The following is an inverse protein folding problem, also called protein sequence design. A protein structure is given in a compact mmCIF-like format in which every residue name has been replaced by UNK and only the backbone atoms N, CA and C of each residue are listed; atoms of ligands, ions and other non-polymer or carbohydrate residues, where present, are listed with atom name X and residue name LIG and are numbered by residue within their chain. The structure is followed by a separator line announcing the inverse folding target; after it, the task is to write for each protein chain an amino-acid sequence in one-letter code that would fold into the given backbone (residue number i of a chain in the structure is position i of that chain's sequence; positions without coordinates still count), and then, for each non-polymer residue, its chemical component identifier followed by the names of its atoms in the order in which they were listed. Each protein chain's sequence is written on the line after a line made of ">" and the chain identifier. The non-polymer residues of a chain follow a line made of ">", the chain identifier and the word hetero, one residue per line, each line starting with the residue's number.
data_IF_506697919920
#
_entry.id   IF_506697919920
#
_cell.length_a   1.000
_cell.length_b   1.000
_cell.length_c   1.000
_cell.angle_alpha   90.00
_cell.angle_beta   90.00
_cell.angle_gamma   90.00
#
_symmetry.space_group_name_H-M   'P 1'
#
loop_
_entity.id
_entity.type
_entity.pdbx_description
1 polymer ?
#
# COMPACT_ATOMS: atom_id res chain seq x y z
N UNK A 1 20.36 -12.28 30.42
CA UNK A 1 19.07 -12.79 30.04
C UNK A 1 19.09 -11.05 28.68
N UNK A 2 19.41 -12.28 27.47
CA UNK A 2 19.61 -10.93 26.05
C UNK A 2 18.66 -10.49 25.23
N UNK A 3 17.78 -9.57 25.74
CA UNK A 3 16.56 -9.22 25.17
C UNK A 3 17.14 -8.88 23.28
N UNK A 4 17.20 -10.22 22.88
CA UNK A 4 16.78 -10.08 21.06
C UNK A 4 15.53 -9.45 21.20
N UNK A 5 15.46 -8.50 21.05
CA UNK A 5 14.34 -7.63 19.96
C UNK A 5 13.78 -8.33 18.88
N UNK A 6 13.09 -9.82 18.83
CA UNK A 6 12.88 -10.04 17.06
C UNK A 6 12.30 -8.69 16.67
N UNK A 7 12.73 -8.25 16.28
CA UNK A 7 12.53 -6.81 14.73
C UNK A 7 12.58 -8.34 13.95
N UNK A 8 11.51 -8.11 12.65
CA UNK A 8 11.41 -8.93 12.41
C UNK A 8 12.43 -9.09 10.85
N UNK A 9 13.01 -7.48 10.81
CA UNK A 9 14.04 -8.03 10.27
C UNK A 9 14.68 -6.36 11.17
N UNK A 10 15.97 -7.07 11.48
CA UNK A 10 16.63 -5.85 12.74
C UNK A 10 17.79 -5.25 11.47
N UNK A 11 17.44 -4.00 11.52
CA UNK A 11 18.21 -3.19 10.99
C UNK A 11 19.47 -2.87 11.95
N UNK A 12 20.58 -3.01 11.75
CA UNK A 12 21.86 -3.03 12.54
C UNK A 12 22.40 -1.44 12.55
N UNK A 13 22.07 -0.78 11.56
CA UNK A 13 22.46 0.91 10.79
C UNK A 13 21.58 1.78 10.88
N UNK A 14 21.35 3.32 10.99
CA UNK A 14 20.60 4.03 10.59
C UNK A 14 20.20 3.87 8.66
N UNK A 15 21.07 3.87 7.79
CA UNK A 15 21.03 3.49 6.44
C UNK A 15 19.99 2.61 6.15
N UNK A 16 19.98 1.32 6.98
CA UNK A 16 19.02 -0.05 6.82
C UNK A 16 17.85 0.70 7.43
N UNK A 17 17.82 1.42 8.43
CA UNK A 17 16.37 2.02 8.85
C UNK A 17 15.43 2.47 8.02
N UNK A 18 16.70 3.38 7.06
CA UNK A 18 16.05 4.71 6.67
C UNK A 18 15.75 4.25 5.12
N UNK A 19 16.19 3.01 4.79
CA UNK A 19 15.77 1.83 3.44
C UNK A 19 14.41 1.29 4.17
N UNK A 20 14.74 0.83 4.92
CA UNK A 20 13.08 0.23 5.40
C UNK A 20 11.85 1.31 5.31
N UNK A 21 12.38 2.07 6.15
CA UNK A 21 11.31 3.05 6.09
C UNK A 21 10.72 3.48 4.54
N UNK A 22 11.95 4.01 3.68
CA UNK A 22 11.54 4.39 2.60
C UNK A 22 10.82 3.38 1.50
N UNK A 23 11.09 2.00 1.77
CA UNK A 23 9.80 1.28 1.29
C UNK A 23 8.93 0.76 1.98
N UNK A 24 8.89 0.89 3.07
CA UNK A 24 7.17 0.68 3.47
C UNK A 24 6.60 1.78 3.28
N UNK A 25 7.19 3.01 2.86
CA UNK A 25 6.65 4.17 2.50
C UNK A 25 6.23 4.16 1.15
N UNK A 26 6.69 3.62 0.19
CA UNK A 26 6.09 3.91 -1.21
C UNK A 26 5.29 2.57 -1.30
N UNK A 27 5.21 1.45 -0.47
CA UNK A 27 4.23 0.29 -0.47
C UNK A 27 2.79 1.23 -0.34
N UNK A 28 3.23 1.93 1.15
CA UNK A 28 1.91 2.30 1.42
C UNK A 28 0.81 3.49 0.25
N UNK A 29 1.93 4.26 -0.56
CA UNK A 29 1.85 4.93 -1.21
C UNK A 29 0.96 4.14 -2.39
N UNK A 30 1.67 3.09 -2.76
CA UNK A 30 1.05 2.39 -4.00
C UNK A 30 -0.25 1.80 -3.52
N UNK A 31 -0.65 1.37 -2.14
CA UNK A 31 -1.79 0.55 -1.76
C UNK A 31 -3.07 2.27 -1.63
N UNK A 32 -2.25 3.33 -0.94
CA UNK A 32 -2.98 4.93 -0.67
C UNK A 32 -3.66 4.80 -2.76
N UNK A 33 -2.79 5.11 -3.14
CA UNK A 33 -3.15 5.63 -4.68
C UNK A 33 -4.26 4.48 -5.45
N UNK A 34 -3.83 3.28 -5.47
CA UNK A 34 -4.90 2.06 -5.66
C UNK A 34 -6.09 2.63 -5.33
N UNK A 35 -6.01 2.56 -4.08
CA UNK A 35 -7.60 2.85 -2.99
C UNK A 35 -8.42 4.09 -3.49
N UNK A 36 -7.51 5.10 -3.67
CA UNK A 36 -8.10 6.22 -4.12
C UNK A 36 -8.91 6.52 -5.66
N UNK A 37 -7.59 5.49 -6.65
CA UNK A 37 -8.20 5.11 -7.99
C UNK A 37 -9.06 4.32 -8.20
N UNK A 38 -9.43 3.32 -7.39
CA UNK A 38 -10.57 2.54 -7.01
C UNK A 38 -11.70 3.31 -6.80
N UNK A 39 -11.52 4.31 -5.66
CA UNK A 39 -12.88 4.96 -5.19
C UNK A 39 -13.25 6.02 -5.94
N UNK A 40 -12.59 6.55 -7.12
CA UNK A 40 -12.94 7.94 -7.99
C UNK A 40 -13.89 7.08 -9.27
N UNK A 41 -12.73 5.68 -9.77
CA UNK A 41 -13.42 4.93 -10.90
C UNK A 41 -14.60 4.07 -10.90
N UNK A 42 -14.80 3.55 -9.25
CA UNK A 42 -15.91 2.64 -9.33
C UNK A 42 -15.50 1.29 -9.84
N UNK A 43 -14.08 1.31 -10.10
CA UNK A 43 -13.81 0.00 -11.30
C UNK A 43 -12.30 -0.42 -10.84
N UNK A 44 -12.37 -1.66 -10.07
CA UNK A 44 -11.58 -2.66 -10.12
C UNK A 44 -10.17 -2.34 -10.75
N UNK A 45 -9.00 -2.38 -10.60
CA UNK A 45 -7.48 -2.67 -11.26
C UNK A 45 -7.29 -3.51 -11.07
N UNK A 46 -6.95 -4.60 -9.86
CA UNK A 46 -6.85 -6.07 -10.13
C UNK A 46 -7.94 -6.95 -11.13
N UNK A 47 -9.07 -6.19 -11.33
CA UNK A 47 -9.59 -7.21 -12.43
C UNK A 47 -10.50 -6.25 -13.31
N UNK A 48 -9.61 -5.73 -13.95
CA UNK A 48 -10.26 -4.87 -15.17
C UNK A 48 -11.17 -5.73 -15.64
N UNK A 49 -12.63 -4.96 -15.66
CA UNK A 49 -13.90 -5.57 -16.71
C UNK A 49 -13.25 -5.29 -18.21
N UNK A 50 -12.56 -6.03 -18.73
CA UNK A 50 -12.00 -5.34 -19.83
C UNK A 50 -13.22 -5.39 -21.09
N UNK A 51 -13.00 -4.94 -22.22
CA UNK A 51 -14.28 -4.48 -23.00
C UNK A 51 -14.37 -6.34 -23.78
N UNK A 52 -15.23 -7.09 -23.42
CA UNK A 52 -15.10 -8.46 -23.81
C UNK A 52 -16.17 -7.97 -25.21
N UNK A 53 -15.44 -8.42 -26.17
CA UNK A 53 -15.88 -8.83 -27.25
C UNK A 53 -16.28 -10.21 -27.65
N UNK A 54 -17.98 -10.22 -27.26
CA UNK A 54 -18.82 -11.44 -27.65
C UNK A 54 -19.80 -11.50 -29.02
N UNK A 55 -18.93 -12.21 -30.12
CA UNK A 55 -19.16 -11.76 -31.30
C UNK A 55 -18.77 -10.34 -31.99
N UNK A 56 -19.44 -9.81 -33.05
CA UNK A 56 -19.20 -8.11 -33.56
C UNK A 56 -19.75 -7.60 -32.83
N UNK A 57 -19.99 -7.72 -31.50
CA UNK A 57 -20.56 -6.35 -31.06
C UNK A 57 -19.51 -6.21 -29.81
N UNK A 58 -19.13 -4.76 -29.50
CA UNK A 58 -17.97 -4.37 -28.37
C UNK A 58 -18.85 -4.34 -27.11
N UNK A 59 -19.22 -5.34 -26.34
CA UNK A 59 -19.60 -5.20 -25.04
C UNK A 59 -19.29 -3.88 -24.20
N UNK A 60 -20.12 -2.89 -23.78
CA UNK A 60 -19.60 -1.61 -22.38
C UNK A 60 -19.53 -2.25 -21.44
N UNK A 61 -18.16 -2.27 -20.69
CA UNK A 61 -17.88 -2.61 -19.65
C UNK A 61 -18.95 -2.04 -18.53
N UNK A 62 -19.45 -2.91 -17.40
CA UNK A 62 -20.41 -2.92 -16.64
C UNK A 62 -20.11 -1.62 -16.35
N UNK A 63 -21.66 -1.26 -15.28
CA UNK A 63 -21.38 0.22 -14.49
C UNK A 63 -20.41 0.58 -13.24
N UNK A 64 -20.05 1.44 -13.20
CA UNK A 64 -19.14 1.00 -11.68
C UNK A 64 -20.36 0.63 -10.63
N UNK A 65 -19.19 -0.36 -9.19
CA UNK A 65 -20.18 -1.01 -8.65
C UNK A 65 -19.66 -0.33 -7.32
N UNK A 66 -20.66 0.38 -6.19
CA UNK A 66 -20.25 0.29 -5.20
C UNK A 66 -19.85 -0.44 -4.60
N UNK A 67 -19.56 -1.93 -4.55
CA UNK A 67 -18.65 -2.69 -4.29
C UNK A 67 -16.81 -2.55 -4.45
N UNK A 68 -16.85 -2.09 -5.74
CA UNK A 68 -15.23 -1.52 -6.04
C UNK A 68 -14.73 0.29 -5.07
N UNK A 69 -15.95 0.68 -4.68
CA UNK A 69 -15.53 1.94 -3.88
C UNK A 69 -15.55 1.51 -2.67
N UNK A 70 -15.75 0.55 -2.00
CA UNK A 70 -15.99 0.07 -0.87
C UNK A 70 -14.46 -0.58 -0.47
N UNK A 71 -14.50 -1.35 -1.84
CA UNK A 71 -12.63 -2.31 -1.55
C UNK A 71 -11.55 -0.96 -1.93
N UNK A 72 -11.85 -0.05 -2.50
CA UNK A 72 -10.98 1.07 -2.66
C UNK A 72 -10.70 1.63 -1.19
N UNK A 73 -11.85 1.62 -0.17
CA UNK A 73 -11.49 1.64 1.41
C UNK A 73 -10.58 1.16 2.13
N UNK A 74 -11.05 -0.29 1.82
CA UNK A 74 -10.28 -1.21 2.21
C UNK A 74 -8.67 -1.01 2.14
N UNK A 75 -8.18 -0.88 1.09
CA UNK A 75 -6.12 -0.42 0.43
C UNK A 75 -6.27 0.90 0.87
N UNK A 76 -6.99 2.11 1.40
CA UNK A 76 -6.09 2.84 2.15
C UNK A 76 -6.30 2.29 3.07
N UNK A 77 -7.25 1.75 3.88
CA UNK A 77 -6.85 1.18 5.28
C UNK A 77 -5.41 0.65 5.65
N UNK A 78 -5.21 -0.33 4.24
CA UNK A 78 -3.84 -1.29 4.43
C UNK A 78 -2.78 -0.36 4.17
N UNK A 79 -2.98 0.32 2.80
CA UNK A 79 -1.56 1.52 3.06
C UNK A 79 -1.60 2.52 4.54
N UNK A 80 -2.56 2.56 5.26
CA UNK A 80 -2.26 3.64 6.44
C UNK A 80 -1.65 2.26 7.17
N UNK A 81 -1.85 1.21 7.32
CA UNK A 81 -1.01 0.23 8.16
C UNK A 81 0.79 0.45 8.00
N UNK A 82 0.67 0.00 7.18
CA UNK A 82 2.12 0.28 6.34
C UNK A 82 2.91 1.93 6.44
N UNK A 83 1.81 2.53 6.53
CA UNK A 83 2.49 4.30 7.35
C UNK A 83 3.36 4.10 9.05
N UNK A 84 2.34 3.06 9.57
CA UNK A 84 3.22 2.81 10.98
C UNK A 84 4.90 2.43 11.08
N UNK A 85 4.74 1.36 10.23
CA UNK A 85 6.58 1.12 10.41
C UNK A 85 7.39 2.03 9.47
N UNK A 86 6.67 2.24 8.48
CA UNK A 86 8.07 3.85 8.24
C UNK A 86 7.77 4.67 8.98
N UNK A 87 7.11 5.15 9.46
CA UNK A 87 7.46 6.52 10.58
C UNK A 87 8.19 5.78 11.79
N UNK A 88 8.13 4.35 12.19
CA UNK A 88 9.32 3.99 13.63
C UNK A 88 10.21 3.69 13.33
N UNK A 89 10.71 3.45 11.69
CA UNK A 89 11.67 3.33 11.22
C UNK A 89 12.88 4.48 10.52
N UNK A 90 11.90 5.77 10.30
CA UNK A 90 12.41 6.75 10.86
C UNK A 90 13.23 7.35 12.24
N UNK A 91 11.78 7.18 12.88
CA UNK A 91 12.31 7.46 13.79
C UNK A 91 13.26 6.82 14.75
N UNK A 92 13.21 6.00 14.43
CA UNK A 92 14.56 4.62 15.01
C UNK A 92 16.01 5.46 14.59
N UNK A 93 15.63 5.51 13.20
CA UNK A 93 17.49 6.03 12.37
C UNK A 93 17.91 7.68 12.87
N UNK A 94 16.71 8.38 13.27
CA UNK A 94 17.23 9.72 13.59
C UNK A 94 17.93 9.54 15.36
N UNK A 95 17.09 8.60 16.11
CA UNK A 95 17.87 8.09 17.21
C UNK A 95 19.18 7.83 17.40
N UNK A 96 19.21 6.81 16.26
CA UNK A 96 20.68 6.54 16.39
C UNK A 96 21.79 7.28 15.83
N UNK A 97 21.39 8.22 14.89
CA UNK A 97 21.87 9.56 14.52
C UNK A 97 22.69 10.24 15.41
N UNK A 98 21.52 10.78 16.65
CA UNK A 98 21.68 11.48 17.51
C UNK A 98 22.17 11.17 18.83
N UNK A 99 22.54 9.85 18.91
CA UNK A 99 22.82 9.28 19.95
C UNK A 99 23.76 8.18 19.37
#
# INVERSE_FOLDING_TARGET
>A
MSYRAVTLAGADSPSEHLQLAAFTALVAVVFIWLGRRQRRTGRSLLAPNEMMRVGDQLIQPPPPSRGHRTAGGVWIGVGGVFVLPAVFNVVAAIRQLIG
#
